data_IF_565621091344
#
_entry.id   IF_565621091344
#
_cell.length_a   1.000
_cell.length_b   1.000
_cell.length_c   1.000
_cell.angle_alpha   90.00
_cell.angle_beta   90.00
_cell.angle_gamma   90.00
#
_symmetry.space_group_name_H-M   'P 1'
#
loop_
_entity.id
_entity.type
_entity.pdbx_description
1 polymer ?
#
# COMPACT_ATOMS: atom_id res chain seq x y z
N UNK A 1 18.59 9.74 -2.11
CA UNK A 1 17.00 9.92 -2.69
C UNK A 1 15.72 8.63 -2.27
N UNK A 2 15.13 9.37 -1.53
CA UNK A 2 13.81 8.02 -1.33
C UNK A 2 12.92 7.81 -2.55
N UNK A 3 12.67 6.64 -2.42
CA UNK A 3 12.26 5.87 -4.19
C UNK A 3 10.51 5.96 -3.83
N UNK A 4 9.87 6.35 -4.64
CA UNK A 4 8.96 6.25 -4.76
C UNK A 4 7.86 5.14 -4.55
N UNK A 5 6.87 5.58 -3.12
CA UNK A 5 5.89 4.42 -3.32
C UNK A 5 4.94 3.76 -4.66
N UNK A 6 5.07 2.69 -4.80
CA UNK A 6 4.59 2.26 -5.72
C UNK A 6 3.33 1.17 -5.69
N UNK A 7 2.18 1.76 -6.57
CA UNK A 7 1.04 0.69 -6.23
C UNK A 7 0.70 -0.53 -6.90
N UNK A 8 1.59 -0.71 -8.22
CA UNK A 8 1.48 -1.65 -8.93
C UNK A 8 0.53 -2.24 -9.62
N UNK A 9 1.04 -2.36 -11.09
CA UNK A 9 -0.06 -3.16 -11.71
C UNK A 9 -0.12 -4.62 -12.31
N UNK A 10 -0.63 -5.16 -13.14
CA UNK A 10 -0.43 -6.79 -13.70
C UNK A 10 0.56 -6.82 -14.37
N UNK A 11 1.40 -5.69 -15.27
CA UNK A 11 2.43 -5.82 -16.04
C UNK A 11 3.36 -5.40 -15.60
N UNK A 12 3.24 -4.83 -14.58
CA UNK A 12 3.93 -4.37 -13.37
C UNK A 12 4.67 -4.34 -12.03
N UNK A 13 4.43 -6.05 -10.91
CA UNK A 13 3.53 -6.19 -10.07
C UNK A 13 4.83 -6.42 -8.89
N UNK A 14 5.75 -6.84 -9.63
CA UNK A 14 7.30 -6.66 -9.00
C UNK A 14 7.43 -5.54 -8.10
N UNK A 15 8.14 -5.61 -6.64
CA UNK A 15 8.43 -4.89 -5.22
C UNK A 15 7.29 -3.56 -5.58
N UNK A 16 5.94 -3.99 -5.67
CA UNK A 16 4.80 -2.88 -5.41
C UNK A 16 4.31 -3.06 -4.40
N UNK A 17 3.10 -1.98 -3.48
CA UNK A 17 1.73 -2.33 -2.59
C UNK A 17 1.15 -3.57 -2.70
N UNK A 18 0.98 -3.71 -3.84
CA UNK A 18 -0.07 -5.01 -4.81
C UNK A 18 0.62 -6.22 -4.53
N UNK A 19 2.00 -6.17 -4.74
CA UNK A 19 2.94 -7.52 -5.02
C UNK A 19 2.85 -7.66 -2.91
N UNK A 20 2.87 -6.55 -2.10
CA UNK A 20 3.15 -7.28 -0.39
C UNK A 20 1.64 -7.34 0.08
N UNK A 21 0.30 -6.92 -0.58
CA UNK A 21 -0.79 -7.63 -0.17
C UNK A 21 -0.84 -9.04 -1.06
N UNK A 22 -0.43 -9.44 -2.05
CA UNK A 22 -0.56 -10.66 -2.24
C UNK A 22 0.16 -11.44 -1.48
N UNK A 23 1.48 -11.30 -1.34
CA UNK A 23 2.27 -12.21 -0.30
C UNK A 23 1.88 -11.96 0.99
N UNK A 24 0.70 -11.41 1.89
CA UNK A 24 0.14 -10.93 3.14
C UNK A 24 -1.06 -12.27 2.54
N UNK A 25 -1.87 -12.10 1.44
CA UNK A 25 -3.01 -12.78 1.41
C UNK A 25 -2.42 -14.53 1.59
N UNK A 26 -1.56 -15.25 0.73
CA UNK A 26 -0.73 -16.05 0.72
C UNK A 26 -0.38 -16.55 2.43
N UNK A 27 -0.19 -16.08 3.25
CA UNK A 27 0.56 -15.69 5.02
C UNK A 27 -0.89 -15.87 5.60
N UNK A 28 -1.89 -15.30 5.09
CA UNK A 28 -3.34 -15.17 6.03
C UNK A 28 -3.91 -16.22 5.19
N UNK A 29 -4.08 -16.81 3.76
CA UNK A 29 -4.54 -18.35 3.49
C UNK A 29 -4.08 -19.58 4.04
N UNK A 30 -3.07 -19.59 3.96
CA UNK A 30 -2.19 -20.56 4.89
C UNK A 30 -2.35 -20.85 6.13
N UNK A 31 -2.78 -19.31 6.84
CA UNK A 31 -2.76 -19.86 8.61
C UNK A 31 -4.63 -20.32 9.19
N UNK A 32 -4.83 -19.42 7.42
CA UNK A 32 -6.25 -20.41 7.98
C UNK A 32 -7.01 -21.68 7.85
N UNK A 33 -6.26 -22.02 6.49
CA UNK A 33 -7.21 -23.09 5.70
C UNK A 33 -5.98 -24.19 5.88
N UNK A 34 -5.01 -23.85 6.27
CA UNK A 34 -3.47 -25.36 6.70
C UNK A 34 -2.98 -25.41 5.14
N UNK A 35 -3.62 -24.61 3.93
CA UNK A 35 -3.33 -25.02 2.63
C UNK A 35 -2.20 -24.12 1.99
N UNK A 36 -1.91 -23.90 0.93
CA UNK A 36 -1.03 -22.97 -0.20
C UNK A 36 -2.08 -22.30 -0.56
N UNK A 37 -2.73 -21.15 -0.86
CA UNK A 37 -3.17 -20.30 -1.81
C UNK A 37 -2.76 -20.94 -3.21
N UNK A 38 -3.86 -21.29 -4.10
CA UNK A 38 -3.32 -21.53 -5.94
C UNK A 38 -2.75 -19.98 -6.47
N UNK A 39 -2.35 -20.81 -7.40
CA UNK A 39 -1.59 -19.96 -7.41
C UNK A 39 -1.23 -19.67 -9.55
N UNK A 40 -2.26 -20.97 -10.12
CA UNK A 40 -2.29 -21.14 -11.51
C UNK A 40 -3.37 -21.50 -11.83
N UNK A 41 -4.47 -20.71 -11.14
CA UNK A 41 -6.20 -20.77 -11.96
C UNK A 41 -6.34 -19.30 -12.17
N UNK A 42 -7.18 -19.29 -12.95
CA UNK A 42 -7.90 -17.87 -13.34
C UNK A 42 -8.20 -17.42 -12.06
N UNK A 43 -8.45 -17.82 -10.75
CA UNK A 43 -8.43 -16.83 -9.51
C UNK A 43 -7.22 -16.26 -9.23
N UNK A 44 -6.33 -16.87 -9.67
CA UNK A 44 -5.01 -16.09 -9.10
C UNK A 44 -4.80 -15.11 -9.87
N UNK A 45 -5.16 -15.02 -11.58
CA UNK A 45 -5.44 -13.40 -12.53
C UNK A 45 -6.15 -12.50 -11.52
N UNK A 46 -7.50 -13.06 -11.13
CA UNK A 46 -7.89 -12.01 -10.74
C UNK A 46 -8.37 -11.30 -9.41
N UNK A 47 -7.53 -12.09 -8.46
CA UNK A 47 -6.88 -12.16 -6.94
C UNK A 47 -5.77 -10.64 -7.01
N UNK A 48 -4.73 -10.82 -8.21
CA UNK A 48 -4.09 -9.64 -8.81
C UNK A 48 -4.59 -8.60 -9.10
N UNK A 49 -5.67 -8.64 -9.94
CA UNK A 49 -6.64 -7.58 -10.38
C UNK A 49 -6.93 -6.72 -9.16
N UNK A 50 -7.80 -7.71 -8.09
CA UNK A 50 -8.16 -7.09 -7.31
C UNK A 50 -6.98 -6.33 -6.56
N UNK A 51 -5.82 -6.89 -6.14
CA UNK A 51 -4.63 -6.55 -5.02
C UNK A 51 -4.52 -5.48 -5.90
N UNK A 52 -4.14 -4.76 -7.09
CA UNK A 52 -3.67 -3.97 -8.11
C UNK A 52 -4.35 -2.71 -7.86
N UNK A 53 -5.65 -3.01 -8.17
CA UNK A 53 -6.80 -2.17 -7.67
C UNK A 53 -7.08 -1.89 -6.29
N UNK A 54 -6.58 -2.18 -5.34
CA UNK A 54 -6.60 -1.64 -4.03
C UNK A 54 -5.78 -1.44 -3.36
N UNK A 55 -4.48 -1.34 -4.46
CA UNK A 55 -3.14 -0.64 -3.53
C UNK A 55 -2.99 0.24 -4.65
N UNK A 56 -3.76 0.71 -5.49
CA UNK A 56 -3.74 1.94 -6.50
C UNK A 56 -4.52 2.66 -5.96
N UNK A 57 -5.88 2.69 -5.31
CA UNK A 57 -7.27 3.50 -4.69
C UNK A 57 -6.14 3.56 -3.49
N UNK A 58 -5.44 2.93 -2.84
CA UNK A 58 -5.21 3.37 -1.18
C UNK A 58 -4.00 4.72 -1.25
N UNK A 59 -2.74 4.34 -2.48
CA UNK A 59 -1.83 4.94 -2.70
C UNK A 59 -2.05 6.81 -2.67
N UNK A 60 -3.72 6.66 -4.02
CA UNK A 60 -4.42 7.80 -4.66
C UNK A 60 -4.63 8.63 -3.07
N UNK A 61 -5.27 7.92 -2.92
CA UNK A 61 -6.19 8.34 -1.20
C UNK A 61 -4.81 8.83 -0.84
N UNK A 62 -3.99 8.29 -0.04
CA UNK A 62 -3.25 9.11 0.54
C UNK A 62 -2.58 9.79 -0.07
N UNK A 63 -1.90 10.26 -1.52
CA UNK A 63 -1.36 11.08 -1.97
C UNK A 63 -2.17 12.43 -2.31
N UNK A 64 -3.26 12.72 -2.37
CA UNK A 64 -4.55 13.55 -2.23
C UNK A 64 -4.61 14.09 -1.07
N UNK A 65 -4.56 13.35 0.07
CA UNK A 65 -4.91 13.55 1.40
C UNK A 65 -3.27 13.91 1.78
N UNK A 66 -2.17 13.95 1.17
CA UNK A 66 -1.20 14.41 2.27
C UNK A 66 -0.71 15.16 3.39
N UNK A 67 -1.97 16.33 3.34
CA UNK A 67 -1.96 17.71 3.85
C UNK A 67 -2.45 16.74 5.35
N UNK A 68 -3.33 15.75 5.46
CA UNK A 68 -4.29 15.37 6.13
C UNK A 68 -3.49 14.35 7.37
N UNK A 69 -2.35 13.54 7.13
CA UNK A 69 -1.00 12.99 7.45
C UNK A 69 -0.61 13.33 8.28
N UNK A 70 -1.31 13.32 9.94
CA UNK A 70 -0.40 13.96 10.77
C UNK A 70 0.47 13.29 11.58
N UNK A 71 1.87 12.55 11.95
CA UNK A 71 2.51 11.81 12.70
C UNK A 71 3.03 12.51 13.91
N UNK A 72 2.14 11.99 14.80
CA UNK A 72 2.54 12.21 16.12
C UNK A 72 3.57 11.85 16.67
N UNK A 73 4.45 12.90 17.46
CA UNK A 73 5.29 11.85 18.37
C UNK A 73 5.19 12.97 19.87
N UNK A 74 4.42 11.74 21.04
CA UNK A 74 4.21 11.92 22.85
C UNK A 74 5.05 12.73 23.38
N UNK A 75 5.39 14.33 23.56
CA UNK A 75 6.64 15.10 23.97
C UNK A 75 6.11 14.95 25.61
N UNK A 76 6.58 13.66 26.11
CA UNK A 76 7.05 13.90 27.82
C UNK A 76 7.85 15.09 28.08
N UNK A 77 6.86 15.74 29.23
CA UNK A 77 7.31 16.63 30.00
C UNK A 77 8.48 17.85 29.41
N UNK A 78 7.79 19.16 28.85
CA UNK A 78 8.40 19.76 29.33
C UNK A 78 8.65 20.98 28.28
N UNK A 79 7.41 21.92 28.03
CA UNK A 79 7.69 23.44 27.82
C UNK A 79 8.15 23.63 26.01
N UNK A 80 7.19 24.68 25.52
CA UNK A 80 7.27 25.31 24.05
C UNK A 80 6.17 24.38 23.23
N UNK A 81 4.97 23.70 23.48
CA UNK A 81 4.01 23.62 22.39
C UNK A 81 4.05 23.23 20.81
N UNK A 82 4.31 22.19 20.25
CA UNK A 82 3.56 21.85 19.27
C UNK A 82 4.48 22.01 18.05
N UNK A 83 5.40 20.54 17.97
CA UNK A 83 6.62 20.48 16.70
C UNK A 83 5.60 19.41 16.19
N UNK A 84 4.93 19.71 14.54
CA UNK A 84 4.52 19.14 13.70
C UNK A 84 5.83 18.29 12.83
N UNK A 85 5.49 17.13 12.28
CA UNK A 85 6.19 16.49 11.55
C UNK A 85 5.21 15.82 10.68
N UNK A 86 5.59 16.30 9.41
CA UNK A 86 5.42 15.80 8.20
C UNK A 86 5.82 14.86 7.32
N UNK A 87 5.54 13.23 7.03
CA UNK A 87 5.81 12.95 5.89
C UNK A 87 5.67 13.47 4.80
N UNK A 88 6.77 13.66 4.28
CA UNK A 88 6.54 13.31 2.57
C UNK A 88 6.79 12.14 1.58
N UNK A 89 5.68 11.21 0.95
CA UNK A 89 6.35 10.51 0.06
C UNK A 89 5.50 10.75 -1.57
N UNK A 90 6.42 10.22 -2.42
CA UNK A 90 6.14 10.52 -3.99
C UNK A 90 5.21 9.14 -4.00
N UNK A 91 4.56 8.75 -4.51
CA UNK A 91 3.83 8.07 -5.30
C UNK A 91 4.08 7.66 -6.90
N UNK A 92 4.79 6.38 -7.88
CA UNK A 92 5.62 7.01 -8.45
C UNK A 92 4.26 6.64 -9.73
N UNK A 93 3.59 5.69 -9.84
CA UNK A 93 2.60 5.47 -11.15
C UNK A 93 1.11 4.87 -10.49
N UNK A 94 -0.17 5.28 -10.99
CA UNK A 94 -1.28 4.70 -10.74
C UNK A 94 -1.55 4.55 -12.36
N UNK A 95 -3.02 3.59 -12.63
CA UNK A 95 -3.38 3.40 -14.36
C UNK A 95 -4.58 4.33 -13.86
N UNK A 96 -4.16 5.18 -15.04
CA UNK A 96 -5.68 6.30 -14.81
C UNK A 96 -7.03 6.31 -15.60
N UNK A 97 -8.13 6.28 -15.77
CA UNK A 97 -8.31 7.21 -14.86
C UNK A 97 -8.49 6.48 -13.41
N UNK A 98 -8.04 7.58 -12.43
CA UNK A 98 -8.45 7.04 -11.33
C UNK A 98 -9.50 8.17 -10.49
N UNK A 99 -10.41 7.98 -9.99
CA UNK A 99 -10.98 8.92 -9.54
C UNK A 99 -10.33 10.24 -8.14
#
# INVERSE_FOLDING_TARGET
MANPLKAGRIDDFAFSLAAYIDQAMHNEWQAVKGESLPDSDQGAQDRRILFAAIAQGVLKFLADHGSDLITSEESGNGGLDKHRHSMAFTVDTFRTPLP
#
